data_IF_779159125939
#
_entry.id   IF_779159125939
#
_cell.length_a   1.000
_cell.length_b   1.000
_cell.length_c   1.000
_cell.angle_alpha   90.00
_cell.angle_beta   90.00
_cell.angle_gamma   90.00
#
_symmetry.space_group_name_H-M   'P 1'
#
loop_
_entity.id
_entity.type
_entity.pdbx_description
1 polymer ?
#
# COMPACT_ATOMS: atom_id res chain seq x y z
N UNK A 1 -18.64 15.97 25.02
CA UNK A 1 -18.08 14.75 24.66
C UNK A 1 -18.28 13.80 25.82
N UNK A 2 -19.75 12.85 25.53
CA UNK A 2 -20.25 12.07 26.20
C UNK A 2 -20.01 10.74 26.08
N UNK A 3 -19.66 10.51 25.26
CA UNK A 3 -18.94 8.87 24.30
C UNK A 3 -17.28 8.32 24.99
N UNK A 4 -16.63 10.01 25.63
CA UNK A 4 -15.64 9.60 26.86
C UNK A 4 -15.67 8.45 27.24
N UNK A 5 -14.94 7.40 27.33
CA UNK A 5 -15.23 6.18 28.38
C UNK A 5 -14.46 7.21 30.10
N UNK A 6 -15.53 7.00 31.34
CA UNK A 6 -15.58 7.89 32.17
C UNK A 6 -14.40 7.26 33.04
N UNK A 7 -13.55 6.58 32.71
CA UNK A 7 -12.38 5.81 33.68
C UNK A 7 -12.82 5.71 35.15
N UNK A 8 -14.11 5.76 35.36
CA UNK A 8 -14.21 5.44 36.61
C UNK A 8 -14.32 3.62 37.15
N UNK A 9 -14.32 2.60 36.14
CA UNK A 9 -14.01 1.18 36.28
C UNK A 9 -12.46 1.58 37.30
N UNK A 10 -11.70 1.95 36.75
CA UNK A 10 -10.06 1.41 37.06
C UNK A 10 -9.72 2.87 38.18
N UNK A 11 -10.76 3.91 39.02
CA UNK A 11 -10.35 4.63 40.02
C UNK A 11 -10.58 4.41 41.25
N UNK A 12 -11.61 3.66 41.78
CA UNK A 12 -12.21 3.66 42.79
C UNK A 12 -11.96 1.90 43.52
N UNK A 13 -11.79 0.96 42.93
CA UNK A 13 -11.55 -0.27 42.90
C UNK A 13 -9.98 -0.67 42.41
N UNK A 14 -9.09 -1.52 43.64
CA UNK A 14 -7.98 -1.82 43.32
C UNK A 14 -8.22 -3.55 43.46
N UNK A 15 -9.46 -4.27 43.54
CA UNK A 15 -9.36 -5.52 43.68
C UNK A 15 -10.04 -5.95 42.06
N UNK A 16 -9.08 -6.44 41.43
CA UNK A 16 -9.98 -7.21 39.97
C UNK A 16 -8.90 -6.81 38.96
N UNK A 17 -9.15 -6.73 37.44
CA UNK A 17 -8.39 -7.17 36.21
C UNK A 17 -8.33 -5.82 36.19
N UNK A 18 -7.18 -5.40 35.57
CA UNK A 18 -6.47 -3.76 35.60
C UNK A 18 -6.81 -3.60 33.65
N UNK A 19 -6.48 -2.54 33.45
CA UNK A 19 -6.43 -2.14 31.92
C UNK A 19 -5.50 -2.89 30.75
N UNK A 20 -4.55 -3.56 31.24
CA UNK A 20 -4.22 -4.51 30.69
C UNK A 20 -4.40 -6.22 30.97
N UNK A 21 -5.09 -6.42 31.98
CA UNK A 21 -5.62 -7.77 32.18
C UNK A 21 -6.90 -7.34 31.39
N UNK A 22 -7.92 -6.53 31.25
CA UNK A 22 -8.50 -6.06 30.26
C UNK A 22 -8.50 -6.48 28.68
N UNK A 23 -7.40 -5.39 28.48
CA UNK A 23 -6.71 -5.42 26.99
C UNK A 23 -6.80 -7.05 26.58
N UNK A 24 -5.40 -7.67 27.40
CA UNK A 24 -5.22 -8.71 27.12
C UNK A 24 -6.55 -9.89 26.69
N UNK A 25 -7.61 -10.00 27.87
CA UNK A 25 -8.80 -11.19 27.39
C UNK A 25 -9.64 -10.67 26.18
N UNK A 26 -9.42 -9.43 26.34
CA UNK A 26 -10.25 -8.43 25.16
C UNK A 26 -9.47 -9.19 23.73
N UNK A 27 -8.43 -9.09 23.45
CA UNK A 27 -7.80 -9.33 22.18
C UNK A 27 -7.57 -11.08 22.04
N UNK A 28 -7.37 -11.78 23.41
CA UNK A 28 -7.28 -13.53 23.32
C UNK A 28 -8.64 -14.13 22.46
N UNK A 29 -9.71 -13.74 23.09
CA UNK A 29 -10.87 -13.95 21.89
C UNK A 29 -11.13 -15.46 22.47
N UNK A 30 -10.52 -16.06 23.40
CA UNK A 30 -10.70 -17.52 23.87
C UNK A 30 -11.60 -17.90 24.27
N UNK A 31 -12.98 -17.07 24.87
CA UNK A 31 -14.61 -17.42 25.33
C UNK A 31 -15.69 -16.78 23.65
N UNK A 32 -15.02 -15.98 23.08
CA UNK A 32 -15.71 -15.87 21.96
C UNK A 32 -15.13 -15.89 20.48
N UNK A 33 -16.35 -15.51 19.47
CA UNK A 33 -15.65 -14.97 18.26
C UNK A 33 -15.99 -13.15 17.72
N UNK A 34 -15.43 -12.71 17.00
CA UNK A 34 -15.65 -11.49 16.96
C UNK A 34 -17.15 -11.30 16.13
N UNK A 35 -17.40 -10.23 16.14
CA UNK A 35 -18.59 -9.73 15.13
C UNK A 35 -17.98 -9.49 13.69
N UNK A 36 -16.90 -8.80 13.90
CA UNK A 36 -16.43 -8.81 12.03
C UNK A 36 -14.86 -9.14 12.52
N UNK A 37 -14.56 -9.98 11.52
CA UNK A 37 -13.13 -10.64 10.87
C UNK A 37 -12.75 -9.93 9.95
N UNK A 38 -11.33 -9.24 10.07
CA UNK A 38 -10.59 -8.03 8.86
C UNK A 38 -9.64 -8.85 8.70
N UNK A 39 -9.22 -9.39 7.15
CA UNK A 39 -8.18 -10.09 6.93
C UNK A 39 -7.45 -8.92 6.11
N UNK A 40 -6.21 -8.99 6.62
CA UNK A 40 -5.13 -7.82 6.40
C UNK A 40 -4.90 -6.60 7.11
N UNK A 41 -3.57 -6.08 7.85
CA UNK A 41 -3.57 -5.81 8.74
C UNK A 41 -2.53 -4.42 8.01
N UNK A 42 -3.10 -3.70 6.94
CA UNK A 42 -2.59 -3.23 6.01
C UNK A 42 -3.48 -1.98 6.41
N UNK A 43 -3.23 -0.82 5.86
CA UNK A 43 -3.93 0.79 5.71
C UNK A 43 -5.73 0.19 6.11
N UNK A 44 -6.09 -0.50 4.98
CA UNK A 44 -7.24 -0.71 4.46
C UNK A 44 -7.91 -1.00 6.08
N UNK A 45 -7.26 -2.30 6.10
CA UNK A 45 -8.10 -2.87 7.38
C UNK A 45 -7.81 -2.35 8.73
N UNK A 46 -6.86 -1.42 9.16
CA UNK A 46 -6.29 -0.36 9.93
C UNK A 46 -7.43 0.62 10.07
N UNK A 47 -8.00 0.81 8.71
CA UNK A 47 -9.20 1.86 8.78
C UNK A 47 -10.56 1.35 9.20
N UNK A 48 -10.45 0.60 8.97
CA UNK A 48 -11.96 -0.04 9.02
C UNK A 48 -11.67 -0.56 10.25
N UNK A 49 -11.04 -1.05 10.80
CA UNK A 49 -11.05 -1.65 12.54
C UNK A 49 -11.08 -0.08 13.04
N UNK A 50 -10.46 0.82 13.03
CA UNK A 50 -10.68 2.03 13.91
C UNK A 50 -12.40 2.64 13.92
N UNK A 51 -13.14 2.29 12.32
CA UNK A 51 -14.37 2.95 12.11
C UNK A 51 -14.91 2.02 13.20
N UNK A 52 -14.87 0.93 13.58
CA UNK A 52 -15.60 0.01 13.43
C UNK A 52 -15.60 0.09 15.51
N UNK A 53 -14.23 0.06 15.72
CA UNK A 53 -14.18 0.39 17.23
C UNK A 53 -15.10 1.85 17.55
N UNK A 54 -14.81 2.82 17.04
CA UNK A 54 -16.08 3.60 17.44
C UNK A 54 -17.14 3.59 17.47
N UNK A 55 -17.78 2.28 16.87
CA UNK A 55 -19.35 2.11 16.68
C UNK A 55 -19.24 0.72 17.93
N UNK A 56 -18.32 0.76 18.31
CA UNK A 56 -18.63 -0.15 19.46
C UNK A 56 -18.21 -1.76 18.91
N UNK A 57 -18.21 -2.34 17.67
CA UNK A 57 -18.41 -3.32 16.82
C UNK A 57 -17.09 -4.22 17.21
N UNK A 58 -17.44 -5.37 18.26
CA UNK A 58 -16.54 -6.34 18.28
C UNK A 58 -16.04 -7.00 16.58
N UNK A 59 -14.11 -6.48 16.71
CA UNK A 59 -13.59 -6.52 15.40
C UNK A 59 -12.03 -6.99 15.55
N UNK A 60 -11.95 -8.08 15.22
CA UNK A 60 -10.69 -8.70 14.78
C UNK A 60 -9.76 -8.48 13.74
N UNK A 61 -8.80 -7.88 13.60
CA UNK A 61 -7.86 -7.85 12.47
C UNK A 61 -6.73 -9.45 12.62
N UNK A 62 -6.56 -10.22 11.42
CA UNK A 62 -5.74 -10.90 11.18
C UNK A 62 -4.94 -10.73 10.04
N UNK A 63 -3.77 -10.94 10.45
CA UNK A 63 -2.23 -10.69 9.34
C UNK A 63 -1.36 -12.22 10.10
N UNK A 64 -0.74 -12.45 8.34
CA UNK A 64 0.41 -13.93 8.48
C UNK A 64 1.67 -13.20 8.71
N UNK A 65 1.62 -11.64 8.40
CA UNK A 65 2.96 -11.33 8.91
C UNK A 65 3.46 -11.58 10.65
N UNK A 66 4.63 -11.19 11.05
CA UNK A 66 4.75 -12.04 12.17
C UNK A 66 5.30 -10.28 13.07
N UNK A 67 5.12 -9.68 12.35
CA UNK A 67 5.06 -8.10 13.04
C UNK A 67 4.24 -7.02 12.46
N UNK A 68 3.41 -6.53 13.10
CA UNK A 68 2.42 -5.41 12.51
C UNK A 68 3.44 -4.47 11.42
N UNK A 69 2.49 -3.93 10.16
CA UNK A 69 3.04 -3.21 9.34
C UNK A 69 4.28 -3.93 9.08
N UNK A 70 5.04 -5.35 9.00
CA UNK A 70 5.97 -5.83 7.92
C UNK A 70 5.31 -5.75 6.61
N UNK A 71 4.04 -5.66 6.18
CA UNK A 71 3.94 -5.79 5.24
C UNK A 71 4.36 -4.57 4.13
N UNK A 72 4.92 -3.43 4.88
CA UNK A 72 5.73 -2.28 4.59
C UNK A 72 7.14 -2.37 4.60
N UNK A 73 7.41 -2.95 5.80
CA UNK A 73 8.74 -2.94 6.45
C UNK A 73 9.53 -3.77 5.37
N UNK A 74 8.85 -5.02 5.36
CA UNK A 74 10.01 -6.05 4.01
C UNK A 74 9.81 -5.73 2.69
N UNK A 75 9.39 -4.31 2.58
CA UNK A 75 9.67 -3.55 1.02
C UNK A 75 10.68 -3.58 0.99
N UNK A 76 11.51 -3.18 -0.35
CA UNK A 76 13.02 -2.90 -0.37
C UNK A 76 13.39 -1.57 0.56
N UNK A 77 14.74 -1.58 0.21
CA UNK A 77 15.25 -0.48 0.98
C UNK A 77 15.28 0.68 1.24
N UNK A 78 15.19 1.16 -0.21
CA UNK A 78 14.98 2.40 -0.19
C UNK A 78 13.44 3.22 -1.10
N UNK A 79 12.24 2.04 -0.71
CA UNK A 79 11.00 2.20 -0.51
C UNK A 79 10.92 3.39 0.30
N UNK A 80 10.44 5.04 -0.40
CA UNK A 80 9.51 6.35 0.12
C UNK A 80 8.11 5.92 -0.18
N UNK A 81 7.12 6.20 -0.09
CA UNK A 81 5.70 6.30 -0.76
C UNK A 81 5.85 7.82 -1.64
N UNK A 82 4.81 7.25 -2.77
CA UNK A 82 5.16 8.36 -3.84
C UNK A 82 4.16 9.47 -4.00
N UNK A 83 3.00 9.18 -2.78
CA UNK A 83 1.96 10.56 -2.79
C UNK A 83 2.47 11.17 -1.23
N UNK A 84 2.24 12.43 -1.06
CA UNK A 84 2.52 13.59 0.15
C UNK A 84 2.14 12.86 1.22
N UNK A 85 2.45 13.81 2.33
CA UNK A 85 1.96 13.28 3.51
C UNK A 85 0.55 13.03 3.91
N UNK A 86 -0.39 14.16 3.33
CA UNK A 86 -1.41 14.66 3.60
C UNK A 86 -2.59 13.63 3.14
N UNK A 87 -2.46 12.95 2.10
CA UNK A 87 -3.23 11.89 1.69
C UNK A 87 -2.94 10.08 2.10
N UNK A 88 -2.19 10.24 2.98
CA UNK A 88 -1.92 9.12 3.72
C UNK A 88 -2.46 8.89 4.97
N UNK A 89 -2.81 9.88 5.52
CA UNK A 89 -3.76 9.72 7.02
C UNK A 89 -4.61 8.88 7.52
N UNK A 90 -4.40 8.27 8.60
CA UNK A 90 -5.58 7.15 8.68
C UNK A 90 -6.10 8.04 9.72
N UNK A 91 -7.73 7.51 10.29
CA UNK A 91 -8.70 8.25 10.62
C UNK A 91 -8.34 7.78 12.30
N UNK A 92 -8.86 9.33 12.76
CA UNK A 92 -9.00 9.66 14.25
C UNK A 92 -7.52 10.31 14.66
N UNK A 93 -6.40 9.77 14.11
CA UNK A 93 -4.85 9.82 14.99
C UNK A 93 -4.21 9.98 13.22
N UNK A 94 -4.10 11.51 13.00
CA UNK A 94 -3.35 12.17 11.72
C UNK A 94 -1.59 11.97 12.26
N UNK A 95 -1.19 11.82 11.46
CA UNK A 95 0.27 11.89 10.86
C UNK A 95 0.99 13.18 11.98
N UNK A 96 1.93 13.17 12.85
CA UNK A 96 2.64 13.85 13.43
C UNK A 96 3.05 14.98 12.70
N UNK A 97 2.66 16.29 12.81
CA UNK A 97 3.23 17.53 11.92
C UNK A 97 4.85 17.84 11.47
N UNK A 98 5.64 16.88 12.09
CA UNK A 98 7.04 17.25 12.20
C UNK A 98 7.19 15.90 10.93
N UNK A 99 7.07 14.92 10.34
CA UNK A 99 6.46 13.91 9.22
C UNK A 99 7.12 14.55 8.16
N UNK A 100 8.01 13.67 7.55
CA UNK A 100 8.67 14.44 5.68
C UNK A 100 7.01 14.35 5.09
N UNK A 101 7.31 15.25 3.99
CA UNK A 101 6.44 15.28 2.75
C UNK A 101 6.09 14.01 2.36
N UNK A 102 7.25 12.97 2.21
CA UNK A 102 7.28 11.98 1.47
C UNK A 102 7.75 10.79 2.80
N UNK A 103 6.87 9.63 3.00
CA UNK A 103 6.93 8.89 4.46
C UNK A 103 7.86 7.72 3.40
N UNK A 104 8.52 7.52 4.43
CA UNK A 104 9.65 6.11 4.39
C UNK A 104 8.92 5.06 5.36
N UNK A 105 9.10 3.50 4.01
CA UNK A 105 8.21 2.54 4.68
C UNK A 105 8.62 2.20 5.73
N UNK A 106 9.60 2.36 6.87
CA UNK A 106 9.80 2.10 8.33
C UNK A 106 9.27 2.75 9.06
N UNK A 107 8.77 4.40 8.81
CA UNK A 107 8.22 4.72 9.37
C UNK A 107 6.81 4.99 9.37
N UNK A 108 6.06 4.35 7.98
CA UNK A 108 4.89 3.95 8.19
C UNK A 108 4.70 2.20 8.99
N UNK A 109 5.17 1.67 8.54
CA UNK A 109 5.34 0.33 9.42
C UNK A 109 4.73 0.51 10.81
N UNK A 110 5.86 1.20 11.60
CA UNK A 110 6.08 1.62 12.97
C UNK A 110 4.87 2.76 13.49
N UNK A 111 4.58 3.11 12.57
CA UNK A 111 3.42 4.11 13.08
C UNK A 111 1.86 3.09 13.28
N UNK A 112 1.81 2.12 12.70
CA UNK A 112 0.60 0.94 12.24
C UNK A 112 0.68 0.49 13.52
N UNK A 113 1.98 -0.14 13.90
CA UNK A 113 2.00 -0.30 15.93
C UNK A 113 1.49 0.55 16.41
N UNK A 114 1.99 1.45 16.72
CA UNK A 114 1.63 2.96 17.38
C UNK A 114 0.10 3.55 17.17
N UNK A 115 -0.37 3.26 16.12
CA UNK A 115 -1.92 3.57 15.84
C UNK A 115 -2.79 2.11 16.62
N UNK A 116 -2.43 1.08 16.50
CA UNK A 116 -3.42 -0.11 16.95
C UNK A 116 -3.19 -0.09 18.62
N UNK A 117 -1.92 -0.33 19.25
CA UNK A 117 -1.91 0.13 20.36
C UNK A 117 -2.86 1.27 20.96
N UNK A 118 -2.45 2.74 20.37
CA UNK A 118 -3.30 4.22 20.83
C UNK A 118 -4.83 3.76 20.77
N UNK A 119 -5.40 3.17 19.33
CA UNK A 119 -7.15 2.77 18.89
C UNK A 119 -7.38 1.68 19.90
N UNK A 120 -6.16 0.81 20.96
CA UNK A 120 -7.04 -0.58 21.48
C UNK A 120 -7.32 -1.48 20.05
N UNK A 121 -7.05 -1.66 18.64
CA UNK A 121 -7.49 -2.81 18.14
C UNK A 121 -7.09 -4.16 18.15
N UNK A 122 -7.91 -4.83 18.41
CA UNK A 122 -7.42 -6.09 18.56
C UNK A 122 -6.50 -6.48 17.25
N UNK A 123 -5.87 -7.29 17.42
CA UNK A 123 -4.63 -7.89 16.25
C UNK A 123 -3.89 -9.44 17.00
N UNK A 124 -3.85 -9.82 15.46
CA UNK A 124 -3.42 -10.93 15.72
C UNK A 124 -2.31 -11.20 14.47
N UNK A 125 -1.21 -11.30 15.05
CA UNK A 125 0.14 -11.43 13.76
C UNK A 125 0.11 -12.82 13.63
N UNK A 126 1.11 -13.54 12.65
CA UNK A 126 1.20 -14.71 12.13
C UNK A 126 -0.06 -16.00 12.07
N UNK A 127 -1.12 -14.88 11.56
CA UNK A 127 -2.77 -15.72 11.50
C UNK A 127 -2.51 -15.38 10.03
N UNK A 128 -2.58 -17.07 9.48
CA UNK A 128 -3.36 -17.08 8.40
C UNK A 128 -5.25 -17.14 8.05
N UNK A 129 -5.72 -16.76 6.94
CA UNK A 129 -6.90 -17.17 6.80
C UNK A 129 -6.93 -18.33 5.57
N UNK A 130 -7.47 -19.18 5.75
CA UNK A 130 -7.08 -20.51 4.98
C UNK A 130 -8.52 -20.67 4.04
N UNK A 131 -9.25 -19.49 4.47
CA UNK A 131 -11.26 -20.04 3.98
C UNK A 131 -12.50 -20.18 5.01
N UNK A 132 -13.47 -20.54 4.29
CA UNK A 132 -14.32 -20.06 4.89
C UNK A 132 -16.00 -20.04 3.99
N UNK A 133 -16.82 -20.71 4.92
CA UNK A 133 -17.89 -20.62 3.99
C UNK A 133 -19.34 -20.04 4.92
N UNK A 134 -20.32 -19.55 4.17
CA UNK A 134 -21.13 -18.70 4.85
C UNK A 134 -22.94 -19.74 4.74
N UNK A 135 -23.29 -19.37 6.18
CA UNK A 135 -24.11 -20.31 6.74
C UNK A 135 -25.58 -19.00 6.51
N UNK A 136 -26.58 -19.16 5.41
CA UNK A 136 -27.39 -18.15 5.09
C UNK A 136 -28.14 -18.47 6.81
N UNK A 137 -28.99 -19.90 7.48
CA UNK A 137 -29.96 -19.80 8.63
C UNK A 137 -28.92 -19.33 9.57
N UNK A 138 -28.05 -19.37 9.91
CA UNK A 138 -27.25 -19.17 10.96
C UNK A 138 -26.58 -17.56 10.52
N UNK A 139 -26.90 -16.85 9.57
CA UNK A 139 -26.67 -15.58 9.58
C UNK A 139 -24.74 -15.16 9.98
N UNK A 140 -24.24 -16.34 9.82
CA UNK A 140 -22.97 -16.18 10.31
C UNK A 140 -22.04 -17.03 9.28
N UNK A 141 -20.21 -16.37 8.97
CA UNK A 141 -19.19 -17.56 8.61
C UNK A 141 -18.94 -18.68 9.45
N UNK A 142 -18.44 -19.58 9.24
CA UNK A 142 -17.20 -20.66 9.42
C UNK A 142 -15.93 -20.45 8.74
N UNK A 143 -14.99 -19.74 9.49
CA UNK A 143 -13.71 -19.88 8.87
C UNK A 143 -12.93 -20.12 9.71
N UNK A 144 -11.66 -20.81 8.93
CA UNK A 144 -10.31 -21.34 9.38
C UNK A 144 -9.44 -20.66 9.43
N UNK A 145 -8.73 -20.48 10.19
CA UNK A 145 -7.39 -19.63 10.59
C UNK A 145 -6.27 -20.98 10.81
N UNK A 146 -5.11 -20.49 10.22
CA UNK A 146 -3.91 -21.60 10.65
C UNK A 146 -3.13 -20.22 11.64
N UNK A 147 -3.16 -20.80 12.87
CA UNK A 147 -1.93 -19.71 13.81
C UNK A 147 -0.83 -19.84 13.89
N UNK A 148 0.24 -19.07 14.96
CA UNK A 148 1.58 -18.76 14.69
C UNK A 148 2.35 -20.18 14.87
N UNK A 149 1.78 -21.76 15.65
CA UNK A 149 2.04 -22.34 16.07
C UNK A 149 1.46 -23.31 15.30
N UNK A 150 0.76 -23.44 14.40
CA UNK A 150 0.55 -24.14 13.17
C UNK A 150 -1.01 -24.78 13.62
N UNK A 151 -1.67 -24.52 14.74
CA UNK A 151 -2.73 -24.92 15.26
C UNK A 151 -3.45 -24.37 14.24
N UNK A 152 -4.56 -25.26 14.17
CA UNK A 152 -6.16 -24.48 13.18
C UNK A 152 -6.99 -24.19 14.32
N UNK A 153 -7.59 -22.69 13.94
CA UNK A 153 -8.47 -22.31 14.56
C UNK A 153 -9.71 -22.26 13.67
N UNK A 154 -11.29 -22.72 14.52
CA UNK A 154 -11.88 -22.03 13.46
C UNK A 154 -12.93 -21.27 14.75
N UNK A 155 -13.59 -19.98 13.80
CA UNK A 155 -14.39 -18.71 14.02
C UNK A 155 -15.52 -18.99 13.35
N UNK A 156 -16.65 -18.39 13.81
CA UNK A 156 -17.73 -18.17 13.27
C UNK A 156 -18.12 -16.25 13.10
N UNK A 157 -17.84 -15.90 12.63
CA UNK A 157 -17.76 -13.99 12.69
C UNK A 157 -19.10 -13.95 12.00
N UNK A 158 -19.78 -12.54 11.74
CA UNK A 158 -20.97 -12.71 11.01
C UNK A 158 -20.60 -12.08 10.19
N UNK A 159 -19.54 -10.82 9.74
CA UNK A 159 -18.80 -10.49 8.51
C UNK A 159 -17.24 -10.53 8.55
N UNK A 160 -16.69 -10.90 7.70
CA UNK A 160 -15.77 -10.74 6.93
C UNK A 160 -15.40 -9.71 5.63
N UNK A 161 -13.79 -9.10 6.12
CA UNK A 161 -13.64 -7.86 5.13
C UNK A 161 -12.36 -8.30 4.96
N UNK A 162 -12.23 -8.56 3.43
CA UNK A 162 -11.16 -8.95 2.55
C UNK A 162 -10.46 -6.88 2.73
N UNK A 163 -9.33 -7.00 3.25
CA UNK A 163 -8.57 -6.03 3.48
C UNK A 163 -7.07 -6.32 2.93
N UNK A 164 -7.29 -7.48 2.00
CA UNK A 164 -5.46 -8.09 1.72
C UNK A 164 -4.65 -7.21 0.17
N UNK A 165 -5.35 -6.38 0.03
CA UNK A 165 -4.70 -5.30 -0.98
C UNK A 165 -4.37 -6.10 -2.44
N UNK A 166 -3.91 -5.42 -3.32
CA UNK A 166 -3.59 -5.56 -4.88
C UNK A 166 -2.30 -6.22 -5.11
N UNK A 167 -1.05 -5.99 -4.72
CA UNK A 167 -0.11 -5.86 -4.52
C UNK A 167 0.46 -6.79 -3.84
N UNK A 168 0.60 -7.58 -3.14
CA UNK A 168 0.90 -8.86 -2.66
C UNK A 168 1.66 -10.34 -2.78
N UNK A 169 0.73 -10.32 -4.42
CA UNK A 169 1.24 -11.97 -4.71
C UNK A 169 2.08 -11.42 -5.93
N UNK A 170 2.87 -12.11 -5.81
CA UNK A 170 4.26 -11.88 -7.06
C UNK A 170 3.49 -12.73 -8.54
N UNK A 171 3.58 -11.94 -9.25
CA UNK A 171 3.28 -12.28 -10.67
C UNK A 171 4.47 -12.49 -11.90
N UNK A 172 4.90 -13.96 -11.66
CA UNK A 172 6.04 -14.09 -12.35
C UNK A 172 5.34 -14.69 -14.06
N UNK A 173 5.86 -14.41 -14.90
CA UNK A 173 5.61 -14.97 -16.20
C UNK A 173 6.65 -16.31 -16.61
N UNK A 174 5.78 -17.10 -17.18
CA UNK A 174 6.43 -18.45 -17.33
C UNK A 174 7.48 -18.03 -18.61
N UNK A 175 8.50 -17.78 -18.68
CA UNK A 175 9.90 -17.58 -19.29
C UNK A 175 10.47 -18.79 -20.02
N UNK A 176 10.33 -19.70 -20.68
CA UNK A 176 10.81 -20.76 -21.47
C UNK A 176 12.39 -21.03 -21.17
N UNK A 177 12.77 -19.54 -21.87
CA UNK A 177 14.68 -19.81 -21.39
C UNK A 177 15.25 -19.01 -20.25
N UNK A 178 14.23 -18.76 -19.78
CA UNK A 178 14.84 -18.39 -18.16
C UNK A 178 15.11 -19.22 -17.26
N UNK A 179 14.87 -20.49 -17.14
CA UNK A 179 15.66 -21.69 -16.69
C UNK A 179 17.31 -22.02 -17.33
N UNK A 180 17.71 -21.48 -18.32
CA UNK A 180 19.05 -21.50 -18.97
C UNK A 180 19.31 -20.41 -18.39
N UNK A 181 19.00 -19.08 -17.91
CA UNK A 181 19.98 -18.11 -17.61
C UNK A 181 20.99 -18.86 -15.86
N UNK A 182 21.81 -19.44 -16.12
CA UNK A 182 22.85 -18.90 -14.74
C UNK A 182 23.09 -18.20 -13.96
N UNK A 183 22.21 -16.74 -14.08
CA UNK A 183 22.58 -15.95 -13.16
C UNK A 183 21.53 -15.58 -11.93
N UNK A 184 21.48 -15.11 -11.29
CA UNK A 184 20.08 -14.62 -10.39
C UNK A 184 18.72 -14.10 -10.73
N UNK A 185 17.95 -14.88 -10.51
CA UNK A 185 16.40 -14.18 -10.78
C UNK A 185 15.61 -13.99 -9.40
N UNK A 186 15.38 -12.81 -9.25
CA UNK A 186 14.48 -12.36 -8.81
C UNK A 186 12.95 -11.78 -8.94
N UNK A 187 11.97 -11.70 -8.35
CA UNK A 187 10.89 -11.33 -8.45
C UNK A 187 11.24 -9.88 -7.47
N UNK A 188 10.27 -8.57 -8.47
CA UNK A 188 10.92 -7.22 -7.42
C UNK A 188 10.58 -7.41 -5.58
N UNK A 189 9.09 -8.64 -5.41
CA UNK A 189 9.27 -8.44 -3.50
C UNK A 189 10.17 -9.36 -3.12
N UNK A 190 11.38 -10.22 -3.50
CA UNK A 190 12.49 -10.33 -3.42
C UNK A 190 13.55 -9.35 -3.58
N UNK A 191 13.66 -8.41 -4.07
CA UNK A 191 14.73 -7.16 -4.36
C UNK A 191 14.52 -6.97 -2.82
N UNK A 192 15.58 -6.94 -2.13
CA UNK A 192 15.88 -6.30 -0.93
C UNK A 192 17.19 -4.82 -0.80
N UNK A 193 17.70 -4.67 -1.94
CA UNK A 193 19.08 -3.77 -1.99
C UNK A 193 19.87 -3.93 -2.86
N UNK A 194 20.17 -2.25 -3.29
CA UNK A 194 21.12 -2.46 -4.37
C UNK A 194 22.62 -2.16 -4.45
N UNK A 195 23.07 -2.45 -3.41
CA UNK A 195 24.55 -2.78 -2.65
C UNK A 195 24.94 -3.88 -2.98
N UNK A 196 24.50 -5.21 -2.80
CA UNK A 196 24.88 -6.23 -3.23
C UNK A 196 25.22 -6.48 -4.54
N UNK A 197 24.22 -5.76 -5.62
CA UNK A 197 24.78 -6.14 -6.95
C UNK A 197 26.17 -5.26 -7.65
N UNK A 198 26.64 -4.53 -6.77
CA UNK A 198 27.29 -3.64 -7.08
C UNK A 198 28.65 -4.04 -8.27
N UNK A 199 28.60 -3.61 -9.79
CA UNK A 199 29.67 -4.32 -10.54
C UNK A 199 29.01 -5.57 -11.04
N UNK A 200 27.79 -5.65 -11.11
CA UNK A 200 27.30 -6.62 -11.65
C UNK A 200 26.32 -6.09 -12.88
N UNK A 201 26.08 -6.92 -13.78
CA UNK A 201 24.90 -6.76 -15.04
C UNK A 201 23.11 -6.89 -14.56
N UNK A 202 22.80 -5.91 -14.13
CA UNK A 202 21.39 -6.29 -14.41
C UNK A 202 20.20 -6.08 -14.99
N UNK A 203 19.34 -6.83 -15.44
CA UNK A 203 18.62 -6.85 -16.42
C UNK A 203 16.91 -6.50 -15.45
N UNK A 204 16.36 -5.57 -15.95
CA UNK A 204 15.03 -5.40 -14.97
C UNK A 204 13.93 -5.71 -15.79
N UNK A 205 12.69 -6.58 -15.51
CA UNK A 205 11.90 -6.64 -16.46
C UNK A 205 10.49 -6.03 -16.20
N UNK A 206 10.09 -5.09 -16.65
CA UNK A 206 9.13 -4.26 -16.36
C UNK A 206 9.29 -2.66 -16.11
N UNK A 207 8.59 -2.03 -16.70
CA UNK A 207 8.48 -0.29 -16.35
C UNK A 207 7.18 -0.45 -15.30
N UNK A 208 7.11 -0.47 -14.29
CA UNK A 208 6.32 0.08 -13.43
C UNK A 208 7.18 1.04 -12.28
N UNK A 209 6.05 1.46 -11.41
CA UNK A 209 7.10 1.78 -9.78
C UNK A 209 8.36 0.86 -9.93
N UNK A 210 7.82 -0.08 -9.20
CA UNK A 210 9.30 -1.20 -8.51
C UNK A 210 9.91 -1.02 -9.66
N UNK A 211 9.68 -1.30 -10.71
CA UNK A 211 10.66 -1.82 -11.74
C UNK A 211 11.90 -0.46 -11.70
N UNK A 212 11.51 0.96 -12.20
CA UNK A 212 12.01 1.91 -11.91
C UNK A 212 13.16 2.41 -10.71
N UNK A 213 11.88 1.90 -9.50
CA UNK A 213 13.40 2.10 -8.34
C UNK A 213 14.18 1.90 -8.12
N UNK A 214 14.23 0.27 -8.39
CA UNK A 214 14.73 -1.51 -8.33
C UNK A 214 16.42 -0.80 -9.63
N UNK A 215 15.29 -0.27 -10.54
CA UNK A 215 16.70 0.08 -11.94
C UNK A 215 17.78 1.43 -10.99
N UNK A 216 16.96 1.88 -10.64
CA UNK A 216 17.74 2.94 -10.32
C UNK A 216 18.57 3.18 -8.88
N UNK A 217 17.72 1.85 -7.95
CA UNK A 217 18.84 1.93 -6.96
C UNK A 217 19.66 1.13 -7.43
N UNK A 218 19.65 -0.23 -7.82
CA UNK A 218 21.29 -0.64 -8.61
C UNK A 218 22.12 0.22 -9.48
N UNK A 219 21.68 0.85 -10.10
CA UNK A 219 22.35 2.11 -10.44
C UNK A 219 23.05 2.95 -9.79
N UNK A 220 22.26 3.11 -9.08
CA UNK A 220 23.21 4.20 -7.38
C UNK A 220 24.06 3.49 -7.13
N UNK A 221 23.81 2.04 -7.00
CA UNK A 221 24.39 0.92 -6.03
C UNK A 221 25.98 0.78 -6.90
N UNK A 222 26.08 0.91 -8.47
CA UNK A 222 27.09 0.63 -9.05
C UNK A 222 27.13 -0.33 -10.14
N UNK A 223 25.70 -1.05 -10.26
CA UNK A 223 25.33 -1.97 -11.23
C UNK A 223 25.58 -1.39 -12.69
N UNK A 224 25.53 -2.13 -13.63
CA UNK A 224 25.42 -1.77 -15.01
C UNK A 224 23.60 -2.22 -15.54
N UNK A 225 22.79 -1.39 -15.36
CA UNK A 225 21.02 -1.95 -15.52
C UNK A 225 20.74 -1.72 -16.84
N UNK A 226 19.99 -2.20 -17.08
CA UNK A 226 19.40 -2.59 -18.26
C UNK A 226 17.86 -2.51 -18.33
N UNK A 227 16.95 -2.09 -18.72
CA UNK A 227 15.22 -2.38 -18.37
C UNK A 227 15.00 -2.78 -19.67
N UNK A 228 13.68 -3.44 -19.75
CA UNK A 228 13.42 -3.72 -21.04
C UNK A 228 11.63 -4.16 -20.36
N UNK A 229 11.16 -2.97 -21.91
CA UNK A 229 9.64 -2.69 -21.95
C UNK A 229 9.72 -3.60 -23.03
N UNK A 230 8.10 -4.19 -22.74
CA UNK A 230 7.50 -5.09 -23.69
C UNK A 230 6.32 -4.00 -23.76
N UNK A 231 5.30 -3.44 -23.32
CA UNK A 231 3.93 -2.84 -23.50
C UNK A 231 4.21 -1.11 -22.96
N UNK A 232 3.63 -0.42 -23.86
CA UNK A 232 3.68 1.34 -23.29
C UNK A 232 3.52 1.10 -21.93
N UNK A 233 3.81 2.36 -20.96
CA UNK A 233 3.97 3.18 -19.52
C UNK A 233 3.55 4.51 -19.46
N UNK A 234 2.40 4.96 -18.75
CA UNK A 234 2.12 6.28 -18.16
C UNK A 234 3.70 6.81 -17.17
N UNK A 235 4.17 7.71 -17.62
CA UNK A 235 5.28 8.24 -16.89
C UNK A 235 4.75 9.37 -16.61
N UNK A 236 4.98 10.24 -15.38
CA UNK A 236 4.45 11.53 -14.69
C UNK A 236 5.84 12.16 -13.89
N UNK A 237 5.83 12.82 -13.67
CA UNK A 237 7.10 13.27 -12.60
C UNK A 237 6.34 13.74 -11.43
N UNK A 238 6.92 13.17 -10.38
CA UNK A 238 6.44 12.93 -9.45
C UNK A 238 6.14 14.48 -8.71
N UNK A 239 6.62 15.35 -9.16
CA UNK A 239 6.52 16.51 -8.41
C UNK A 239 6.62 17.64 -9.81
N UNK A 240 6.03 18.46 -10.12
CA UNK A 240 4.44 18.61 -9.33
C UNK A 240 3.53 17.90 -9.91
N UNK A 241 3.26 17.36 -11.33
CA UNK A 241 2.83 16.48 -12.09
C UNK A 241 1.65 15.63 -11.48
N UNK A 242 2.29 14.31 -10.60
CA UNK A 242 2.11 13.22 -9.72
C UNK A 242 0.84 13.57 -8.59
N UNK A 243 1.16 14.98 -8.47
CA UNK A 243 0.04 15.51 -7.05
C UNK A 243 -0.36 16.63 -7.22
N UNK A 244 -0.62 17.12 -8.76
CA UNK A 244 -1.79 18.07 -8.92
C UNK A 244 -3.68 17.36 -8.62
N UNK A 245 -3.61 15.80 -8.83
CA UNK A 245 -4.77 14.97 -8.19
C UNK A 245 -5.01 15.40 -7.00
N UNK A 246 -4.35 15.45 -6.03
CA UNK A 246 -4.17 15.60 -4.32
C UNK A 246 -4.45 17.55 -4.12
N UNK A 247 -3.95 18.15 -4.83
CA UNK A 247 -4.07 19.41 -4.67
C UNK A 247 -4.85 19.74 -3.39
N UNK A 248 -6.20 19.53 -3.92
CA UNK A 248 -7.48 20.26 -2.97
C UNK A 248 -6.99 19.78 -1.31
N UNK A 249 -6.30 18.43 -0.70
CA UNK A 249 -5.71 18.17 0.26
C UNK A 249 -4.31 18.83 0.93
N UNK A 250 -4.15 20.06 -0.04
CA UNK A 250 -2.92 20.93 0.07
C UNK A 250 -3.14 22.36 0.57
N UNK A 251 -4.40 22.87 0.07
CA UNK A 251 -5.28 24.33 -0.31
C UNK A 251 -5.89 24.22 1.33
N UNK A 252 -6.07 23.95 1.84
CA UNK A 252 -6.30 24.15 3.16
C UNK A 252 -7.94 23.86 3.76
N UNK A 253 -8.74 22.97 2.88
CA UNK A 253 -9.89 22.18 3.54
C UNK A 253 -9.22 21.11 4.87
N UNK A 254 -10.37 20.71 5.26
CA UNK A 254 -10.17 19.44 6.43
C UNK A 254 -10.16 18.20 5.38
N UNK A 255 -9.75 17.02 5.94
CA UNK A 255 -9.41 16.16 5.25
C UNK A 255 -10.81 15.79 5.01
N UNK A 256 -11.51 15.60 6.13
CA UNK A 256 -13.18 15.10 5.59
C UNK A 256 -14.02 16.30 4.81
N UNK A 257 -13.73 17.17 4.83
CA UNK A 257 -14.27 18.01 3.35
C UNK A 257 -13.72 17.53 2.24
N UNK A 258 -12.54 17.26 2.19
CA UNK A 258 -11.62 17.33 0.96
C UNK A 258 -12.28 15.63 0.46
N UNK A 259 -12.19 14.48 1.26
CA UNK A 259 -12.58 12.80 1.49
C UNK A 259 -14.48 13.09 1.06
N UNK A 260 -14.91 13.94 1.36
CA UNK A 260 -16.60 14.45 1.12
C UNK A 260 -16.38 14.89 -0.26
N UNK A 261 -15.96 15.78 -0.54
CA UNK A 261 -15.83 16.46 -2.06
C UNK A 261 -15.27 14.91 -3.05
N UNK A 262 -14.18 14.12 -2.95
CA UNK A 262 -13.67 13.64 -3.66
C UNK A 262 -14.53 12.42 -3.98
N UNK A 263 -15.08 11.93 -2.81
CA UNK A 263 -15.97 10.88 -2.57
C UNK A 263 -17.57 11.39 -3.41
N UNK A 264 -17.88 12.45 -2.85
CA UNK A 264 -19.37 12.89 -3.43
C UNK A 264 -19.71 13.43 -5.36
N UNK A 265 -17.99 13.22 -6.02
CA UNK A 265 -18.53 14.01 -7.29
C UNK A 265 -18.50 12.81 -7.90
N UNK A 266 -19.18 12.60 -8.84
CA UNK A 266 -19.86 11.49 -10.06
C UNK A 266 -18.47 10.89 -10.84
N UNK A 267 -18.20 10.27 -11.06
CA UNK A 267 -17.09 9.17 -12.04
C UNK A 267 -16.93 10.08 -12.84
N UNK A 268 -18.02 9.87 -13.64
CA UNK A 268 -17.91 10.30 -15.13
C UNK A 268 -17.58 11.85 -15.17
N UNK A 269 -17.57 12.67 -13.95
CA UNK A 269 -17.55 14.04 -13.95
C UNK A 269 -16.31 14.19 -14.00
N UNK A 270 -15.48 13.64 -12.79
CA UNK A 270 -14.13 13.44 -12.53
C UNK A 270 -13.34 12.42 -13.22
N UNK A 271 -14.06 12.09 -14.60
CA UNK A 271 -12.93 11.34 -15.33
C UNK A 271 -12.44 12.68 -16.40
N UNK A 272 -13.43 13.81 -16.67
CA UNK A 272 -13.18 14.48 -17.39
C UNK A 272 -12.66 15.81 -16.56
N UNK A 273 -12.53 16.27 -15.73
CA UNK A 273 -11.72 16.62 -14.43
C UNK A 273 -10.03 16.31 -14.89
N UNK A 274 -9.82 15.03 -14.94
CA UNK A 274 -8.94 14.19 -15.07
C UNK A 274 -8.03 14.19 -15.90
N UNK A 275 -9.07 14.13 -17.29
CA UNK A 275 -8.79 14.39 -18.60
C UNK A 275 -7.82 15.56 -18.92
N UNK A 276 -8.32 16.60 -18.52
CA UNK A 276 -7.89 18.17 -18.36
C UNK A 276 -6.34 17.89 -17.62
N UNK A 277 -6.55 18.16 -16.04
CA UNK A 277 -5.40 17.24 -15.66
C UNK A 277 -4.29 17.05 -15.97
N UNK A 278 -4.56 15.64 -16.61
CA UNK A 278 -3.49 14.60 -17.65
C UNK A 278 -3.24 15.42 -18.86
N UNK A 279 -3.82 16.52 -19.04
CA UNK A 279 -3.00 17.08 -20.46
C UNK A 279 -2.65 18.44 -19.42
N UNK A 280 -2.79 18.75 -18.79
CA UNK A 280 -1.62 20.03 -18.05
C UNK A 280 -0.75 19.44 -17.86
N UNK A 281 -0.64 17.95 -17.05
CA UNK A 281 0.55 17.08 -16.23
C UNK A 281 1.52 16.89 -17.43
N UNK A 282 1.44 17.27 -19.17
CA UNK A 282 2.39 16.10 -20.10
C UNK A 282 2.58 17.49 -20.77
N UNK A 283 1.98 18.95 -20.60
CA UNK A 283 2.48 20.15 -20.66
C UNK A 283 4.05 20.28 -20.20
N UNK A 284 3.56 20.53 -18.77
CA UNK A 284 4.87 20.36 -17.52
C UNK A 284 5.51 20.00 -18.20
N UNK A 285 5.82 18.05 -17.90
CA UNK A 285 6.58 17.15 -18.24
C UNK A 285 6.90 17.02 -19.62
N UNK A 286 6.90 17.51 -20.80
CA UNK A 286 6.99 17.38 -21.98
C UNK A 286 8.69 17.40 -22.20
N UNK A 287 9.46 18.29 -21.37
CA UNK A 287 11.11 17.61 -21.90
C UNK A 287 11.38 16.18 -21.37
N UNK A 288 10.75 15.59 -20.47
CA UNK A 288 11.18 14.55 -20.01
C UNK A 288 10.49 13.03 -20.95
N UNK A 289 9.19 13.70 -21.15
CA UNK A 289 8.46 12.59 -22.29
C UNK A 289 9.06 12.44 -23.77
N UNK A 290 9.19 13.99 -24.31
CA UNK A 290 10.27 14.19 -25.08
C UNK A 290 11.45 12.74 -25.43
N UNK A 291 12.49 13.29 -24.07
CA UNK A 291 13.33 12.17 -24.47
C UNK A 291 13.57 10.90 -23.92
N UNK A 292 12.00 10.69 -23.24
CA UNK A 292 11.85 8.90 -23.38
C UNK A 292 11.76 8.78 -24.70
N UNK A 293 10.75 9.45 -25.05
CA UNK A 293 10.76 9.21 -26.55
C UNK A 293 11.49 9.07 -27.77
N UNK A 294 12.47 9.89 -27.67
CA UNK A 294 14.08 10.01 -28.40
C UNK A 294 14.52 8.74 -27.99
N UNK A 295 14.89 7.97 -26.86
CA UNK A 295 14.97 6.80 -26.52
C UNK A 295 14.13 5.83 -27.10
N UNK A 296 13.33 5.49 -27.63
CA UNK A 296 12.22 4.79 -27.83
C UNK A 296 11.06 4.66 -26.80
N UNK A 297 11.29 4.91 -25.73
CA UNK A 297 10.03 4.45 -24.72
C UNK A 297 9.20 4.70 -25.24
N UNK A 298 8.17 3.51 -24.83
CA UNK A 298 6.45 3.66 -25.55
C UNK A 298 6.32 4.11 -24.01
N UNK A 299 5.37 4.99 -24.12
CA UNK A 299 4.47 6.03 -23.56
C UNK A 299 3.22 5.79 -24.04
N UNK A 300 2.32 5.87 -22.86
CA UNK A 300 0.47 6.17 -23.05
C UNK A 300 0.09 6.85 -21.90
N UNK A 301 -1.06 7.48 -21.94
CA UNK A 301 -1.69 8.19 -21.52
C UNK A 301 -3.14 8.10 -20.32
N UNK A 302 -2.72 6.64 -20.31
CA UNK A 302 -3.95 5.85 -19.53
C UNK A 302 -5.19 6.04 -20.30
N UNK A 303 -6.30 5.42 -19.37
CA UNK A 303 -7.25 4.91 -20.18
C UNK A 303 -8.17 6.06 -20.31
N UNK A 304 -8.52 6.36 -22.21
CA UNK A 304 -9.45 7.60 -22.43
C UNK A 304 -8.61 9.19 -22.12
N UNK A 305 -7.53 9.05 -21.63
CA UNK A 305 -6.49 9.99 -21.64
C UNK A 305 -6.65 10.73 -20.11
N UNK A 306 -6.90 9.91 -18.67
CA UNK A 306 -7.15 10.28 -17.73
C UNK A 306 -6.09 10.41 -17.13
N UNK A 307 -4.84 10.23 -17.35
CA UNK A 307 -3.77 10.18 -16.18
C UNK A 307 -2.81 9.11 -15.85
N UNK A 308 -2.80 8.91 -14.65
CA UNK A 308 -2.34 7.95 -13.92
C UNK A 308 -3.25 7.70 -12.57
N UNK A 309 -4.11 8.12 -12.32
CA UNK A 309 -5.01 8.25 -11.11
C UNK A 309 -6.21 6.42 -11.39
N UNK A 310 -6.95 7.35 -12.73
CA UNK A 310 -7.31 6.13 -13.25
C UNK A 310 -6.93 4.74 -13.81
N UNK A 311 -6.04 5.18 -14.29
CA UNK A 311 -5.10 4.22 -14.83
C UNK A 311 -5.13 3.19 -13.36
N UNK A 312 -5.02 3.89 -12.89
CA UNK A 312 -4.54 2.67 -11.24
C UNK A 312 -6.31 2.29 -10.40
N UNK A 313 -7.01 3.01 -10.44
CA UNK A 313 -8.50 2.75 -10.33
C UNK A 313 -8.94 1.44 -11.48
N UNK A 314 -8.47 1.14 -12.61
CA UNK A 314 -9.06 0.47 -14.02
C UNK A 314 -8.22 -0.84 -13.30
N UNK A 315 -6.90 -0.58 -13.58
CA UNK A 315 -5.58 -1.56 -13.49
C UNK A 315 -4.96 -1.91 -12.41
N UNK A 316 -5.00 -1.14 -11.46
CA UNK A 316 -3.88 -1.46 -10.28
C UNK A 316 -2.34 -1.20 -10.84
N UNK A 317 -2.07 -0.61 -11.76
CA UNK A 317 -0.81 -0.75 -12.22
C UNK A 317 -0.84 -0.20 -13.47
N UNK A 318 0.89 -0.09 -14.13
CA UNK A 318 1.18 0.38 -15.26
C UNK A 318 1.42 2.14 -15.75
N UNK A 319 1.75 2.71 -14.32
CA UNK A 319 2.14 4.05 -14.61
C UNK A 319 3.24 4.32 -14.01
N UNK A 320 4.77 5.19 -13.61
CA UNK A 320 5.40 5.20 -13.05
C UNK A 320 5.36 6.53 -12.56
N UNK A 321 5.56 6.91 -11.44
CA UNK A 321 5.91 8.58 -10.47
C UNK A 321 7.45 8.73 -10.54
N UNK A 322 7.74 9.43 -11.99
CA UNK A 322 9.23 9.93 -11.91
C UNK A 322 9.94 10.24 -10.63
N UNK A 323 11.40 9.75 -10.63
CA UNK A 323 11.57 10.31 -9.04
C UNK A 323 13.40 10.57 -9.51
N UNK A 324 13.67 10.44 -10.69
CA UNK A 324 14.96 10.62 -11.43
C UNK A 324 15.14 9.64 -12.24
N UNK A 325 14.68 7.74 -12.12
CA UNK A 325 14.48 7.06 -12.76
C UNK A 325 14.86 7.23 -14.35
N UNK A 326 13.55 7.78 -14.90
CA UNK A 326 13.32 8.03 -16.45
C UNK A 326 14.55 9.30 -17.10
N UNK A 327 15.22 9.97 -16.06
CA UNK A 327 15.73 10.84 -16.51
C UNK A 327 17.17 9.57 -16.78
N UNK A 328 17.65 9.56 -15.93
CA UNK A 328 18.50 8.19 -16.43
C UNK A 328 18.31 7.43 -17.57
N UNK A 329 17.31 7.51 -18.15
CA UNK A 329 17.18 6.18 -19.26
C UNK A 329 17.37 7.43 -20.46
N UNK A 330 16.89 8.58 -20.09
CA UNK A 330 16.74 10.17 -21.08
C UNK A 330 18.48 10.31 -21.42
N UNK A 331 19.11 9.89 -20.19
CA UNK A 331 20.88 9.94 -20.43
C UNK A 331 21.75 9.33 -20.90
N UNK A 332 20.55 7.85 -21.23
CA UNK A 332 21.56 6.68 -21.31
C UNK A 332 22.31 6.30 -20.46
N UNK A 333 22.15 6.77 -18.55
CA UNK A 333 22.96 5.61 -17.87
C UNK A 333 21.99 4.73 -17.32
N UNK A 334 20.85 4.16 -17.84
CA UNK A 334 20.19 2.94 -17.64
C UNK A 334 19.84 2.65 -19.33
N UNK A 335 19.99 1.35 -19.73
CA UNK A 335 20.11 1.01 -21.18
C UNK A 335 18.02 0.62 -21.04
N UNK A 336 17.66 1.45 -22.53
CA UNK A 336 16.51 0.39 -22.54
C UNK A 336 16.69 -0.28 -23.86
N UNK A 337 15.79 -1.89 -23.75
CA UNK A 337 15.54 -2.47 -24.50
C UNK A 337 14.00 -2.70 -24.70
N UNK A 338 13.18 -2.33 -26.06
CA UNK A 338 12.34 -2.96 -26.31
C UNK A 338 11.85 -4.48 -27.41
N UNK A 339 10.65 -5.21 -27.10
CA UNK A 339 10.36 -5.76 -27.89
C UNK A 339 9.32 -5.30 -28.85
#
# INVERSE_FOLDING_TARGET
DRARPAGEAYSRNFRGPNWLDKRNTDTAYTDRDPAVLIIGGGQSGLCIAARLRQLNIDTLIIDRMARIGDNWRKRYHALTLHNQVHVNHLPYMPFPPTWPRYIPKDKLANWFESYVESLELNFWTSTEFEGGSYDAAAKAWTVSLRLADGTQRKMHPRHIVMATGVSGIPNIPDIPSLKNFRGEVLHSSQFTDGDVWKGKRAIVMGTGNSGHDIAQDLHASGASVTMVQRSSTLVVNIEPSAQLPYMLYDEGPSVDDCDLLVTGVPLAVGRKSHQALAQHTKEMDKPLLDGLRAKGFKLDDGFDGTGWQFKYLIRGGGYYFNVGCSDLIVSGAIGLLQN
#
